data_IF_092993625823
#
_entry.id   IF_092993625823
#
_cell.length_a   1.000
_cell.length_b   1.000
_cell.length_c   1.000
_cell.angle_alpha   90.00
_cell.angle_beta   90.00
_cell.angle_gamma   90.00
#
_symmetry.space_group_name_H-M   'P 1'
#
loop_
_entity.id
_entity.type
_entity.pdbx_description
1 polymer ?
#
# COMPACT_ATOMS: atom_id res chain seq x y z
N UNK A 1 78.96 20.50 -65.36
CA UNK A 1 78.46 19.22 -64.98
C UNK A 1 78.29 19.01 -63.69
N UNK A 2 79.25 19.56 -62.67
CA UNK A 2 79.38 19.37 -61.54
C UNK A 2 77.76 20.24 -60.78
N UNK A 3 77.97 21.07 -61.43
CA UNK A 3 76.35 22.35 -60.58
C UNK A 3 74.97 22.00 -60.98
N UNK A 4 74.65 21.22 -61.95
CA UNK A 4 73.64 20.23 -62.52
C UNK A 4 73.02 19.00 -61.39
N UNK A 5 73.74 18.13 -61.18
CA UNK A 5 73.61 17.33 -60.72
C UNK A 5 73.18 17.41 -58.98
N UNK A 6 74.35 18.67 -58.52
CA UNK A 6 73.71 19.34 -57.16
C UNK A 6 72.16 20.18 -56.96
N UNK A 7 71.87 20.56 -58.18
CA UNK A 7 70.66 21.37 -58.54
C UNK A 7 69.65 20.45 -58.14
N UNK A 8 69.25 18.84 -58.66
CA UNK A 8 68.72 18.02 -59.17
C UNK A 8 68.51 17.36 -57.59
N UNK A 9 70.09 17.25 -56.72
CA UNK A 9 69.89 16.61 -55.42
C UNK A 9 68.85 17.35 -54.52
N UNK A 10 69.10 18.46 -54.81
CA UNK A 10 68.35 19.50 -53.55
C UNK A 10 66.72 19.69 -54.41
N UNK A 11 66.37 19.55 -55.15
CA UNK A 11 65.31 19.55 -55.85
C UNK A 11 64.46 18.24 -55.55
N UNK A 12 65.02 17.36 -55.55
CA UNK A 12 64.39 15.87 -55.15
C UNK A 12 64.61 15.98 -54.02
N UNK A 13 65.61 16.23 -52.45
CA UNK A 13 65.62 16.42 -51.30
C UNK A 13 64.08 16.82 -50.69
N UNK A 14 63.96 18.12 -51.65
CA UNK A 14 63.06 19.24 -51.06
C UNK A 14 61.75 18.47 -51.46
N UNK A 15 61.30 18.35 -52.82
CA UNK A 15 59.90 17.25 -52.99
C UNK A 15 59.56 16.46 -51.79
N UNK A 16 60.84 15.30 -51.46
CA UNK A 16 60.34 14.03 -50.70
C UNK A 16 59.94 15.02 -49.21
N UNK A 17 60.78 15.65 -48.52
CA UNK A 17 60.83 16.54 -47.84
C UNK A 17 59.49 17.28 -47.33
N UNK A 18 59.05 18.15 -48.77
CA UNK A 18 57.51 18.27 -49.18
C UNK A 18 56.44 17.20 -48.35
N UNK A 19 56.60 15.83 -49.09
CA UNK A 19 55.63 14.81 -49.35
C UNK A 19 55.60 14.41 -48.03
N UNK A 20 56.61 14.28 -47.69
CA UNK A 20 57.14 13.37 -46.02
C UNK A 20 55.83 14.41 -45.00
N UNK A 21 56.23 15.95 -45.25
CA UNK A 21 55.22 16.80 -44.33
C UNK A 21 54.25 16.90 -44.56
N UNK A 22 53.70 16.82 -45.58
CA UNK A 22 52.11 16.43 -46.01
C UNK A 22 51.44 14.96 -45.65
N UNK A 23 52.20 14.45 -45.61
CA UNK A 23 51.89 12.92 -45.22
C UNK A 23 51.61 12.54 -43.75
N UNK A 24 52.93 13.24 -43.32
CA UNK A 24 52.77 13.49 -42.20
C UNK A 24 51.66 14.65 -41.21
N UNK A 25 51.18 15.44 -41.57
CA UNK A 25 50.02 16.38 -41.39
C UNK A 25 48.89 15.82 -41.54
N UNK A 26 48.62 14.85 -42.79
CA UNK A 26 47.50 13.75 -43.13
C UNK A 26 46.98 12.84 -42.22
N UNK A 27 48.63 11.92 -41.51
CA UNK A 27 48.67 11.18 -40.71
C UNK A 27 47.94 11.62 -38.99
N UNK A 28 48.26 12.94 -39.09
CA UNK A 28 48.19 13.64 -37.74
C UNK A 28 46.19 13.29 -37.80
N UNK A 29 46.29 13.67 -39.12
CA UNK A 29 44.41 14.97 -38.78
C UNK A 29 43.83 13.56 -39.17
N UNK A 30 44.10 12.46 -39.28
CA UNK A 30 43.41 11.35 -39.72
C UNK A 30 43.57 10.30 -37.97
N UNK A 31 44.72 10.22 -37.50
CA UNK A 31 44.37 9.80 -36.00
C UNK A 31 43.44 11.40 -35.04
N UNK A 32 43.49 12.06 -35.35
CA UNK A 32 42.67 13.19 -34.46
C UNK A 32 41.27 12.66 -34.52
N UNK A 33 41.01 12.38 -35.90
CA UNK A 33 39.21 11.74 -36.78
C UNK A 33 39.06 10.72 -35.87
N UNK A 34 39.91 9.63 -35.86
CA UNK A 34 39.67 8.83 -35.07
C UNK A 34 39.48 8.29 -33.79
N UNK A 35 40.12 9.37 -33.21
CA UNK A 35 39.72 10.06 -31.60
C UNK A 35 38.91 10.69 -31.75
N UNK A 36 38.69 11.10 -32.29
CA UNK A 36 37.21 11.91 -32.15
C UNK A 36 36.02 10.91 -32.24
N UNK A 37 35.93 10.51 -33.60
CA UNK A 37 34.85 9.48 -33.97
C UNK A 37 34.97 8.33 -32.50
N UNK A 38 35.76 8.13 -31.54
CA UNK A 38 36.26 7.01 -30.98
C UNK A 38 35.30 8.06 -29.44
N UNK A 39 35.41 9.01 -29.53
CA UNK A 39 34.70 9.67 -28.44
C UNK A 39 33.36 10.11 -28.61
N UNK A 40 32.74 10.39 -29.71
CA UNK A 40 32.04 10.49 -30.15
C UNK A 40 30.70 9.15 -30.17
N UNK A 41 31.77 7.48 -30.34
CA UNK A 41 30.90 6.83 -30.48
C UNK A 41 30.70 6.52 -28.83
N UNK A 42 31.27 6.45 -27.56
CA UNK A 42 31.45 6.80 -26.26
C UNK A 42 30.29 7.48 -26.14
N UNK A 43 29.93 8.84 -26.15
CA UNK A 43 29.04 9.64 -25.80
C UNK A 43 27.79 9.30 -26.10
N UNK A 44 27.49 8.39 -27.14
CA UNK A 44 26.68 7.97 -28.06
C UNK A 44 26.02 6.96 -27.14
N UNK A 45 27.12 6.33 -26.80
CA UNK A 45 26.91 5.06 -25.69
C UNK A 45 25.90 5.16 -24.28
N UNK A 46 26.73 6.23 -24.34
CA UNK A 46 26.00 6.91 -22.98
C UNK A 46 24.59 7.38 -23.06
N UNK A 47 24.45 8.03 -23.63
CA UNK A 47 22.99 9.14 -24.22
C UNK A 47 22.41 7.93 -24.52
N UNK A 48 22.76 6.55 -24.94
CA UNK A 48 21.48 5.61 -25.41
C UNK A 48 21.34 4.76 -24.23
N UNK A 49 21.98 4.19 -22.81
CA UNK A 49 21.77 4.42 -21.87
C UNK A 49 21.44 5.31 -20.85
N UNK A 50 21.48 6.45 -21.17
CA UNK A 50 20.77 7.57 -20.36
C UNK A 50 18.75 7.32 -20.54
N UNK A 51 19.13 7.16 -22.10
CA UNK A 51 17.39 6.92 -22.77
C UNK A 51 16.71 5.65 -22.26
N UNK A 52 17.83 4.42 -22.31
CA UNK A 52 17.10 3.29 -21.83
C UNK A 52 16.28 3.42 -20.21
N UNK A 53 17.40 4.26 -19.55
CA UNK A 53 17.22 4.35 -17.67
C UNK A 53 16.15 5.17 -17.90
N UNK A 54 16.16 6.13 -18.45
CA UNK A 54 14.45 7.23 -18.48
C UNK A 54 13.48 6.51 -18.89
N UNK A 55 13.05 5.89 -19.57
CA UNK A 55 12.25 4.59 -20.66
C UNK A 55 11.98 4.10 -19.21
N UNK A 56 12.72 3.14 -18.43
CA UNK A 56 12.53 2.97 -17.07
C UNK A 56 11.83 3.01 -16.42
N UNK A 57 12.23 4.38 -16.17
CA UNK A 57 11.55 5.03 -15.46
C UNK A 57 10.00 5.96 -15.42
N UNK A 58 10.02 5.92 -16.74
CA UNK A 58 8.02 6.39 -17.22
C UNK A 58 7.61 5.16 -17.12
N UNK A 59 8.22 3.40 -17.49
CA UNK A 59 7.17 2.34 -16.90
C UNK A 59 6.82 1.97 -15.63
N UNK A 60 8.02 2.79 -14.87
CA UNK A 60 7.74 2.24 -13.20
C UNK A 60 6.57 3.26 -13.01
N UNK A 61 6.66 4.76 -13.47
CA UNK A 61 5.58 5.57 -13.19
C UNK A 61 3.77 5.76 -13.30
N UNK A 62 3.97 4.59 -15.02
CA UNK A 62 2.96 3.82 -15.26
C UNK A 62 2.35 2.85 -14.11
N UNK A 63 2.96 1.95 -13.49
CA UNK A 63 2.91 1.21 -13.12
C UNK A 63 2.69 1.50 -11.12
N UNK A 64 3.28 2.63 -11.15
CA UNK A 64 2.64 3.30 -9.63
C UNK A 64 1.68 3.86 -9.29
N UNK A 65 0.90 4.53 -11.40
CA UNK A 65 -0.30 5.26 -10.74
C UNK A 65 -1.19 4.29 -10.99
N UNK A 66 -1.21 2.90 -11.75
CA UNK A 66 -2.06 1.67 -11.93
C UNK A 66 -2.13 1.45 -10.23
N UNK A 67 -1.24 1.40 -9.51
CA UNK A 67 -1.49 0.42 -8.37
C UNK A 67 -1.65 1.94 -7.19
N UNK A 68 -1.79 2.53 -7.48
CA UNK A 68 -2.59 3.99 -6.99
C UNK A 68 -3.71 3.96 -6.98
N UNK A 69 -4.22 4.00 -8.24
CA UNK A 69 -6.00 3.53 -8.35
C UNK A 69 -6.16 2.47 -8.07
N UNK A 70 -5.40 1.21 -7.95
CA UNK A 70 -5.99 -0.13 -7.42
C UNK A 70 -6.22 0.07 -5.81
N UNK A 71 -4.92 0.86 -4.97
CA UNK A 71 -5.20 0.75 -3.92
C UNK A 71 -6.40 1.93 -3.40
N UNK A 72 -7.13 2.98 -4.23
CA UNK A 72 -7.85 3.69 -3.99
C UNK A 72 -9.42 2.81 -3.75
N UNK A 73 -9.50 2.04 -4.79
CA UNK A 73 -10.59 1.31 -5.15
C UNK A 73 -10.63 -0.08 -3.77
N UNK A 74 -9.38 -0.45 -3.04
CA UNK A 74 -9.47 -1.24 -2.06
C UNK A 74 -9.69 -0.50 -1.05
N UNK A 75 -9.41 0.93 -0.57
CA UNK A 75 -9.60 1.42 0.21
C UNK A 75 -11.33 1.32 0.02
N UNK A 76 -11.59 1.95 -1.25
CA UNK A 76 -13.57 2.02 -0.70
C UNK A 76 -14.24 1.32 -0.59
N UNK A 77 -13.83 -0.18 -0.76
CA UNK A 77 -14.28 -1.17 -0.66
C UNK A 77 -13.74 -2.17 0.90
N UNK A 78 -13.01 -1.67 1.69
CA UNK A 78 -12.84 -1.58 3.16
C UNK A 78 -13.99 -0.73 3.35
N UNK A 79 -13.99 0.59 3.14
CA UNK A 79 -15.07 1.47 3.57
C UNK A 79 -16.32 0.87 3.69
N UNK A 80 -16.89 0.56 2.56
CA UNK A 80 -17.80 0.44 2.23
C UNK A 80 -18.33 -1.47 3.21
N UNK A 81 -17.23 -2.20 3.12
CA UNK A 81 -17.34 -3.27 3.69
C UNK A 81 -18.03 -2.99 5.36
N UNK A 82 -16.50 -2.02 6.25
CA UNK A 82 -16.66 -1.82 7.48
C UNK A 82 -18.02 -0.95 7.57
N UNK A 83 -18.96 0.12 7.22
CA UNK A 83 -19.96 0.86 6.69
C UNK A 83 -21.19 0.05 7.42
N UNK A 84 -21.02 -1.29 6.08
CA UNK A 84 -22.02 -2.02 6.36
C UNK A 84 -22.22 -3.16 7.55
N UNK A 85 -21.20 -3.42 8.19
CA UNK A 85 -20.68 -3.78 9.29
C UNK A 85 -21.51 -3.88 10.53
N UNK A 86 -20.90 -2.26 10.04
CA UNK A 86 -21.18 -1.47 11.37
C UNK A 86 -22.84 -1.13 11.24
N UNK A 87 -23.67 -0.66 10.03
CA UNK A 87 -24.63 -0.40 10.00
C UNK A 87 -25.89 -2.40 11.12
N UNK A 88 -24.84 -3.28 10.56
CA UNK A 88 -25.33 -4.38 10.74
C UNK A 88 -25.54 -5.16 12.36
N UNK A 89 -24.02 -4.07 13.02
CA UNK A 89 -24.03 -4.37 14.48
C UNK A 89 -24.92 -3.46 15.22
N UNK A 90 -24.96 -2.37 14.83
CA UNK A 90 -26.49 -1.54 14.90
C UNK A 90 -27.93 -1.73 15.49
N UNK A 91 -27.61 -2.47 13.85
CA UNK A 91 -29.50 -3.11 13.83
C UNK A 91 -29.45 -4.47 14.73
N UNK A 92 -28.44 -4.99 14.83
CA UNK A 92 -28.01 -5.84 15.69
C UNK A 92 -28.83 -5.28 17.54
N UNK A 93 -28.29 -4.50 17.83
CA UNK A 93 -28.17 -3.67 19.09
C UNK A 93 -29.41 -2.97 19.08
N UNK A 94 -30.31 -2.76 18.22
CA UNK A 94 -31.67 -2.06 17.87
C UNK A 94 -32.32 -2.90 18.21
N UNK A 95 -32.37 -4.45 17.55
CA UNK A 95 -33.54 -5.53 17.58
C UNK A 95 -33.29 -5.95 19.19
N UNK A 96 -31.98 -5.97 19.42
CA UNK A 96 -31.67 -6.76 21.01
C UNK A 96 -32.42 -5.81 21.79
N UNK A 97 -32.48 -4.06 21.85
CA UNK A 97 -32.90 -3.60 22.87
C UNK A 97 -34.27 -3.51 22.84
N UNK A 98 -34.84 -3.73 21.98
CA UNK A 98 -36.74 -3.96 21.17
C UNK A 98 -37.06 -5.13 21.87
N UNK A 99 -36.18 -6.00 21.75
CA UNK A 99 -36.52 -7.67 22.92
C UNK A 99 -36.47 -6.89 24.06
N UNK A 100 -35.32 -7.04 24.26
CA UNK A 100 -35.07 -6.46 26.07
C UNK A 100 -36.53 -5.44 26.54
N UNK A 101 -36.45 -4.63 25.90
CA UNK A 101 -37.71 -3.48 26.37
C UNK A 101 -39.16 -4.41 26.66
N UNK A 102 -39.51 -5.29 26.16
CA UNK A 102 -41.11 -6.01 26.08
C UNK A 102 -40.60 -6.97 27.17
N UNK A 103 -39.52 -7.32 27.75
CA UNK A 103 -39.43 -7.87 28.95
C UNK A 103 -39.56 -6.91 29.96
N UNK A 104 -39.49 -5.76 30.46
CA UNK A 104 -39.28 -4.51 31.39
C UNK A 104 -40.97 -4.51 31.37
N UNK A 105 -40.60 -4.58 33.03
CA UNK A 105 -42.18 -4.40 33.63
C UNK A 105 -42.93 -6.05 33.84
N UNK A 106 -42.24 -7.16 33.49
CA UNK A 106 -42.71 -8.53 33.31
C UNK A 106 -42.16 -9.34 34.50
N UNK A 107 -43.27 -9.93 35.21
CA UNK A 107 -43.02 -10.29 36.58
C UNK A 107 -42.84 -11.89 36.23
N UNK A 108 -41.46 -12.31 36.82
CA UNK A 108 -41.46 -13.86 36.28
C UNK A 108 -40.15 -14.35 37.47
N UNK A 109 -40.77 -15.91 37.88
CA UNK A 109 -39.85 -16.40 38.73
C UNK A 109 -38.24 -16.85 38.24
N UNK A 110 -37.53 -16.23 38.88
CA UNK A 110 -35.86 -16.17 39.03
C UNK A 110 -35.31 -17.17 39.56
N UNK A 111 -34.46 -18.00 39.07
CA UNK A 111 -33.75 -18.95 39.59
C UNK A 111 -32.00 -18.40 38.97
N UNK A 112 -31.29 -17.93 40.13
CA UNK A 112 -30.17 -17.81 39.65
C UNK A 112 -28.92 -19.19 39.53
N UNK A 113 -28.07 -19.51 38.49
CA UNK A 113 -26.65 -20.29 38.61
C UNK A 113 -26.72 -21.00 39.75
N UNK A 114 -26.52 -20.06 41.15
CA UNK A 114 -26.10 -20.43 42.24
C UNK A 114 -27.12 -21.38 42.89
N UNK A 115 -28.35 -21.55 42.72
CA UNK A 115 -29.58 -22.28 42.71
C UNK A 115 -29.91 -21.01 43.99
N UNK A 116 -29.81 -20.48 43.97
CA UNK A 116 -30.44 -19.04 44.61
C UNK A 116 -31.75 -18.78 43.92
N UNK A 117 -32.77 -19.40 44.60
CA UNK A 117 -34.29 -18.63 43.81
C UNK A 117 -34.26 -17.05 44.47
N UNK A 118 -34.36 -16.10 43.87
CA UNK A 118 -35.71 -14.87 44.16
C UNK A 118 -36.77 -15.03 44.04
N UNK A 119 -37.43 -16.28 44.18
CA UNK A 119 -39.11 -15.79 43.38
C UNK A 119 -39.59 -15.00 42.55
N UNK A 120 -40.57 -14.51 42.59
CA UNK A 120 -41.40 -13.47 41.43
C UNK A 120 -41.04 -12.20 41.51
N UNK A 121 -39.99 -11.80 40.73
CA UNK A 121 -39.38 -10.79 40.38
C UNK A 121 -39.53 -9.66 39.22
N UNK A 122 -40.16 -8.30 39.55
CA UNK A 122 -40.53 -7.91 38.42
C UNK A 122 -38.86 -7.22 37.71
N UNK A 123 -38.86 -7.29 36.10
CA UNK A 123 -37.56 -6.88 35.55
C UNK A 123 -37.82 -5.00 35.27
N UNK A 124 -36.82 -4.47 35.79
CA UNK A 124 -36.81 -3.04 35.40
C UNK A 124 -35.82 -2.64 34.68
N UNK A 125 -34.66 -3.17 34.62
CA UNK A 125 -33.81 -2.43 33.51
C UNK A 125 -33.07 -4.03 32.98
N UNK A 126 -32.64 -4.16 31.58
CA UNK A 126 -32.36 -5.34 30.76
C UNK A 126 -31.11 -4.74 29.51
N UNK A 127 -29.64 -5.38 30.10
CA UNK A 127 -28.62 -4.44 28.97
C UNK A 127 -27.57 -5.55 28.99
N UNK A 128 -26.66 -5.27 28.44
CA UNK A 128 -25.37 -6.30 28.08
C UNK A 128 -24.67 -6.37 29.40
N UNK A 129 -24.60 -5.79 30.46
CA UNK A 129 -24.58 -5.47 31.88
C UNK A 129 -25.17 -6.42 32.74
N UNK A 130 -26.22 -6.91 32.42
CA UNK A 130 -26.76 -7.70 33.20
C UNK A 130 -28.37 -7.14 33.75
N UNK A 131 -29.25 -8.32 34.29
CA UNK A 131 -30.93 -7.86 34.68
C UNK A 131 -30.80 -7.25 35.81
N UNK A 132 -31.48 -5.77 35.76
CA UNK A 132 -32.28 -4.92 36.92
C UNK A 132 -33.55 -5.48 37.43
N UNK A 133 -33.38 -6.51 38.63
CA UNK A 133 -34.88 -6.90 38.61
C UNK A 133 -35.24 -6.29 40.42
N UNK A 134 -36.45 -5.93 40.84
CA UNK A 134 -37.23 -5.40 41.81
C UNK A 134 -37.52 -7.27 42.26
N UNK A 135 -37.05 -7.67 43.79
CA UNK A 135 -37.59 -8.42 44.69
C UNK A 135 -38.33 -7.50 45.89
N UNK A 136 -38.80 -8.54 46.84
CA UNK A 136 -39.10 -8.01 48.18
C UNK A 136 -38.76 -7.14 49.35
N UNK A 137 -37.24 -7.44 48.36
CA UNK A 137 -36.10 -6.42 49.60
C UNK A 137 -35.28 -5.69 48.76
N UNK A 138 -35.53 -4.75 47.42
CA UNK A 138 -35.21 -4.10 46.81
C UNK A 138 -35.10 -4.00 45.49
N UNK A 139 -33.94 -3.29 44.45
CA UNK A 139 -33.18 -3.75 43.26
C UNK A 139 -32.44 -4.37 43.45
N UNK A 140 -32.23 -5.84 42.84
CA UNK A 140 -31.41 -6.43 42.60
C UNK A 140 -30.41 -6.27 41.20
N UNK A 141 -29.28 -6.23 40.97
CA UNK A 141 -28.44 -5.92 39.87
C UNK A 141 -27.81 -7.77 39.72
N UNK A 142 -28.08 -8.62 38.76
CA UNK A 142 -27.67 -9.48 38.70
C UNK A 142 -27.15 -9.76 37.17
N UNK A 143 -25.74 -10.27 37.73
CA UNK A 143 -24.48 -10.47 36.27
C UNK A 143 -24.94 -11.16 35.58
N UNK A 144 -24.66 -11.35 33.85
CA UNK A 144 -25.05 -12.45 32.85
C UNK A 144 -24.73 -13.71 33.54
N UNK A 145 -23.46 -13.90 33.91
CA UNK A 145 -22.86 -15.12 34.71
C UNK A 145 -23.36 -15.89 36.01
N UNK A 146 -24.55 -14.81 36.89
CA UNK A 146 -25.53 -15.12 37.75
C UNK A 146 -26.73 -16.02 37.54
N UNK A 147 -26.98 -15.41 35.83
CA UNK A 147 -28.04 -16.21 35.61
C UNK A 147 -27.88 -17.60 34.93
N UNK A 148 -28.88 -18.72 34.61
CA UNK A 148 -29.08 -19.74 34.04
C UNK A 148 -28.46 -19.76 32.70
N UNK A 149 -27.93 -20.90 31.89
CA UNK A 149 -27.95 -20.84 30.73
C UNK A 149 -29.20 -20.53 29.90
N UNK A 150 -30.56 -21.10 30.31
CA UNK A 150 -31.45 -20.89 29.68
C UNK A 150 -31.84 -19.31 29.50
N UNK A 151 -31.90 -18.45 30.82
CA UNK A 151 -31.91 -17.46 31.05
C UNK A 151 -31.31 -16.60 30.66
N UNK A 152 -30.26 -17.04 30.24
CA UNK A 152 -28.99 -16.51 29.62
C UNK A 152 -29.45 -16.21 27.77
N UNK A 153 -29.95 -17.32 27.29
CA UNK A 153 -30.21 -17.29 26.24
C UNK A 153 -31.12 -16.66 25.65
N UNK A 154 -32.58 -16.51 26.56
CA UNK A 154 -33.34 -15.86 26.02
C UNK A 154 -33.35 -14.44 26.46
N UNK A 155 -32.72 -13.62 26.85
CA UNK A 155 -32.09 -12.26 28.10
C UNK A 155 -31.29 -11.87 27.05
N UNK A 156 -29.67 -12.34 26.88
CA UNK A 156 -28.46 -11.84 26.41
C UNK A 156 -28.52 -12.24 24.67
N UNK A 157 -29.38 -13.33 24.73
CA UNK A 157 -28.98 -14.21 23.06
C UNK A 157 -27.62 -13.59 22.90
N UNK A 158 -26.66 -14.39 23.42
CA UNK A 158 -25.34 -14.77 22.85
C UNK A 158 -25.36 -16.07 22.26
N UNK A 159 -25.15 -15.47 20.66
CA UNK A 159 -24.82 -17.13 20.02
C UNK A 159 -23.02 -17.05 19.74
#
# INVERSE_FOLDING_TARGET
MKNILILLLFAGGYTAWYFYHQKSGINESLAAAQTQIADLEKAIAGKRAESQAVSKVVAIKGKIAEQKAALADVQKKIKSVNDAHTATLKAKYDTLASIRQKFIGVTMPIVLASGRDLGSVRIMKMDDAGLSVATTSGVVKIVPNELTPALQAQFLYSF
#
